data_IF_704082520325
#
_entry.id   IF_704082520325
#
_cell.length_a   1.000
_cell.length_b   1.000
_cell.length_c   1.000
_cell.angle_alpha   90.00
_cell.angle_beta   90.00
_cell.angle_gamma   90.00
#
_symmetry.space_group_name_H-M   'P 1'
#
loop_
_entity.id
_entity.type
_entity.pdbx_description
1 polymer ?
#
# COMPACT_ATOMS: atom_id res chain seq x y z
N UNK A 1 33.83 47.40 -80.32
CA UNK A 1 34.18 47.33 -79.02
C UNK A 1 33.45 46.82 -78.06
N UNK A 2 33.54 45.63 -76.86
CA UNK A 2 33.49 44.86 -76.11
C UNK A 2 31.67 44.69 -75.65
N UNK A 3 30.73 43.73 -76.46
CA UNK A 3 31.23 42.71 -75.14
C UNK A 3 29.80 43.00 -73.68
N UNK A 4 28.61 42.35 -73.83
CA UNK A 4 28.27 41.20 -73.13
C UNK A 4 27.68 40.94 -72.15
N UNK A 5 26.86 40.41 -71.59
CA UNK A 5 26.54 40.13 -70.13
C UNK A 5 25.34 40.76 -69.88
N UNK A 6 23.64 40.60 -68.87
CA UNK A 6 23.26 39.42 -69.18
C UNK A 6 21.83 38.84 -68.65
N UNK A 7 21.21 38.44 -68.35
CA UNK A 7 20.38 38.26 -67.99
C UNK A 7 20.21 37.85 -65.93
N UNK A 8 19.40 38.14 -65.38
CA UNK A 8 17.95 36.68 -64.64
C UNK A 8 16.87 37.50 -64.62
N UNK A 9 15.82 36.14 -65.13
CA UNK A 9 14.85 36.04 -64.47
C UNK A 9 14.51 36.32 -62.79
N UNK A 10 12.86 37.33 -63.44
CA UNK A 10 12.69 37.30 -62.22
C UNK A 10 11.01 36.28 -61.95
N UNK A 11 11.65 35.53 -61.58
CA UNK A 11 10.40 34.47 -61.01
C UNK A 11 10.02 34.41 -60.19
N UNK A 12 8.22 34.98 -59.87
CA UNK A 12 7.71 35.68 -58.82
C UNK A 12 7.32 33.90 -58.32
N UNK A 13 8.13 33.78 -57.55
CA UNK A 13 7.97 32.74 -56.48
C UNK A 13 6.52 33.70 -55.57
N UNK A 14 5.27 32.72 -56.10
CA UNK A 14 4.17 32.63 -54.61
C UNK A 14 4.40 32.40 -54.00
N UNK A 15 5.08 33.09 -52.67
CA UNK A 15 4.99 32.24 -51.27
C UNK A 15 3.13 32.06 -51.18
N UNK A 16 3.03 31.24 -51.19
CA UNK A 16 2.07 30.08 -50.41
C UNK A 16 1.78 30.15 -49.36
N UNK A 17 2.20 31.02 -48.13
CA UNK A 17 2.11 31.24 -46.77
C UNK A 17 0.74 29.51 -46.53
N UNK A 18 1.40 28.70 -45.95
CA UNK A 18 0.77 27.34 -45.58
C UNK A 18 1.07 27.12 -44.40
N UNK A 19 1.26 28.36 -43.31
CA UNK A 19 1.30 28.68 -41.60
C UNK A 19 0.20 27.50 -41.44
N UNK A 20 0.29 26.09 -41.79
CA UNK A 20 -0.12 24.97 -40.94
C UNK A 20 0.71 25.13 -39.20
N UNK A 21 -0.30 26.08 -38.57
CA UNK A 21 0.08 26.17 -37.33
C UNK A 21 -0.40 25.05 -36.50
N UNK A 22 -0.21 23.85 -36.69
CA UNK A 22 -0.60 23.26 -35.68
C UNK A 22 0.15 23.42 -34.51
N UNK A 23 -0.40 23.81 -33.45
CA UNK A 23 0.72 24.24 -31.94
C UNK A 23 1.26 22.66 -32.18
N UNK A 24 2.35 23.00 -31.81
CA UNK A 24 3.57 22.09 -31.12
C UNK A 24 3.09 20.88 -30.36
N UNK A 25 3.15 19.89 -30.70
CA UNK A 25 2.55 18.45 -29.68
C UNK A 25 2.69 18.54 -28.52
N UNK A 26 4.05 18.88 -28.30
CA UNK A 26 4.06 19.28 -27.20
C UNK A 26 3.61 20.69 -26.06
N UNK A 27 3.70 21.80 -26.94
CA UNK A 27 2.96 22.34 -26.26
C UNK A 27 1.73 22.29 -25.89
N UNK A 28 0.68 21.42 -26.31
CA UNK A 28 -0.85 20.69 -25.70
C UNK A 28 -0.14 20.07 -24.74
N UNK A 29 0.91 19.22 -25.08
CA UNK A 29 0.89 18.18 -23.91
C UNK A 29 1.19 18.80 -22.32
N UNK A 30 2.28 19.91 -22.72
CA UNK A 30 2.67 20.89 -21.14
C UNK A 30 1.44 21.23 -21.50
N UNK A 31 0.84 21.72 -21.51
CA UNK A 31 -0.85 22.49 -21.15
C UNK A 31 -1.80 21.71 -20.94
N UNK A 32 -1.63 20.88 -21.02
CA UNK A 32 -2.82 19.40 -20.75
C UNK A 32 -2.22 18.84 -18.89
N UNK A 33 -0.91 18.75 -19.35
CA UNK A 33 -0.13 18.47 -17.90
C UNK A 33 -0.49 19.59 -16.69
N UNK A 34 -0.59 20.76 -17.13
CA UNK A 34 -0.56 21.87 -15.83
C UNK A 34 -2.41 22.04 -15.83
N UNK A 35 -3.12 21.26 -16.75
CA UNK A 35 -4.86 21.38 -16.14
C UNK A 35 -4.98 19.91 -15.50
N UNK A 36 -3.99 18.95 -15.75
CA UNK A 36 -4.69 17.66 -15.23
C UNK A 36 -3.59 17.78 -13.42
N UNK A 37 -2.90 18.91 -13.73
CA UNK A 37 -2.44 19.18 -12.00
C UNK A 37 -3.40 20.23 -11.00
N UNK A 38 -3.77 21.18 -11.75
CA UNK A 38 -4.52 21.76 -11.21
C UNK A 38 -6.07 21.39 -10.80
N UNK A 39 -6.52 20.10 -11.86
CA UNK A 39 -7.61 19.33 -11.96
C UNK A 39 -7.18 18.36 -10.28
N UNK A 40 -6.39 17.39 -10.41
CA UNK A 40 -5.39 16.66 -9.36
C UNK A 40 -5.93 17.27 -7.50
N UNK A 41 -5.61 18.44 -7.88
CA UNK A 41 -5.22 19.82 -6.62
C UNK A 41 -6.64 19.82 -6.75
N UNK A 42 -7.72 20.32 -7.35
CA UNK A 42 -8.70 20.64 -6.84
C UNK A 42 -9.87 19.84 -6.37
N UNK A 43 -9.45 18.03 -6.90
CA UNK A 43 -10.11 16.82 -6.55
C UNK A 43 -9.60 16.67 -4.93
N UNK A 44 -8.31 16.76 -4.88
CA UNK A 44 -8.02 16.74 -3.39
C UNK A 44 -8.52 17.86 -2.31
N UNK A 45 -8.69 18.91 -2.56
CA UNK A 45 -9.52 19.96 -1.54
C UNK A 45 -10.99 19.36 -1.52
N UNK A 46 -11.66 19.38 -2.40
CA UNK A 46 -12.89 18.62 -2.33
C UNK A 46 -12.96 17.68 -1.72
N UNK A 47 -11.76 16.19 -1.67
CA UNK A 47 -11.95 15.11 -0.43
C UNK A 47 -11.80 15.71 0.73
N UNK A 48 -10.79 16.93 0.85
CA UNK A 48 -10.52 17.48 2.52
C UNK A 48 -11.92 17.97 2.68
N UNK A 49 -12.37 18.91 2.29
CA UNK A 49 -13.43 19.79 3.05
C UNK A 49 -14.55 18.66 3.07
N UNK A 50 -14.92 17.94 2.26
CA UNK A 50 -16.22 16.58 2.84
C UNK A 50 -15.68 15.66 3.95
N UNK A 51 -14.14 15.66 4.12
CA UNK A 51 -13.94 14.99 5.36
C UNK A 51 -14.47 15.20 6.70
N UNK A 52 -15.25 16.38 6.71
CA UNK A 52 -15.27 16.94 8.53
C UNK A 52 -17.19 16.58 8.27
N UNK A 53 -17.63 16.50 6.95
CA UNK A 53 -19.08 16.26 6.87
C UNK A 53 -18.89 14.73 6.94
N UNK A 54 -17.98 14.03 6.92
CA UNK A 54 -17.97 12.40 6.76
C UNK A 54 -18.87 11.97 4.94
N UNK A 55 -19.06 13.07 3.99
CA UNK A 55 -19.46 12.49 2.85
C UNK A 55 -18.23 12.81 2.19
N UNK A 56 -18.32 11.31 1.16
CA UNK A 56 -17.27 11.23 0.10
C UNK A 56 -16.22 10.49 1.05
N UNK A 57 -15.96 10.22 2.25
CA UNK A 57 -15.10 9.73 3.24
C UNK A 57 -15.03 8.14 2.84
N UNK A 58 -14.02 7.66 2.86
CA UNK A 58 -13.93 5.97 2.43
C UNK A 58 -13.44 5.41 3.88
N UNK A 59 -14.68 4.62 4.45
CA UNK A 59 -13.94 4.16 5.85
C UNK A 59 -13.22 3.08 5.63
N UNK A 60 -12.55 2.11 6.45
CA UNK A 60 -12.01 0.70 6.61
C UNK A 60 -12.99 0.09 6.60
N UNK A 61 -14.05 0.17 7.24
CA UNK A 61 -15.31 -1.21 6.97
C UNK A 61 -16.45 -1.13 5.33
N UNK A 62 -15.59 0.41 4.59
CA UNK A 62 -16.13 0.39 3.34
C UNK A 62 -15.42 -1.00 2.61
N UNK A 63 -13.86 -1.16 2.52
CA UNK A 63 -12.79 -2.26 2.23
C UNK A 63 -12.95 -3.16 3.14
N UNK A 64 -12.43 -3.85 1.81
CA UNK A 64 -12.57 -5.85 2.15
C UNK A 64 -10.91 -6.22 2.08
N UNK A 65 -10.52 -6.26 2.83
CA UNK A 65 -9.17 -7.05 2.53
C UNK A 65 -9.32 -8.30 2.73
N UNK A 66 -8.20 -8.80 1.40
CA UNK A 66 -8.71 -10.05 0.92
C UNK A 66 -7.38 -11.19 1.96
N UNK A 67 -7.59 -12.12 2.51
CA UNK A 67 -6.92 -13.01 2.69
C UNK A 67 -5.95 -13.65 1.86
N UNK A 68 -6.72 -14.51 0.69
CA UNK A 68 -6.52 -14.77 -0.30
C UNK A 68 -7.02 -13.73 -1.76
N UNK A 69 -5.31 -13.51 -2.37
CA UNK A 69 -5.87 -12.45 -3.20
C UNK A 69 -6.30 -13.42 -4.41
N UNK A 70 -7.42 -12.25 -5.60
CA UNK A 70 -7.53 -12.83 -6.66
C UNK A 70 -6.60 -12.77 -7.88
N UNK A 71 -5.29 -13.23 -8.09
CA UNK A 71 -4.80 -12.48 -9.24
C UNK A 71 -4.99 -13.32 -10.21
N UNK A 72 -5.78 -14.60 -10.66
CA UNK A 72 -6.04 -15.50 -11.66
C UNK A 72 -6.83 -14.83 -12.28
N UNK A 73 -7.76 -14.06 -12.25
CA UNK A 73 -9.06 -13.68 -12.69
C UNK A 73 -9.13 -12.63 -13.44
N UNK A 74 -9.05 -12.47 -14.39
CA UNK A 74 -9.15 -10.97 -14.99
C UNK A 74 -10.80 -10.23 -15.30
N UNK A 75 -10.73 -10.05 -13.97
CA UNK A 75 -11.91 -8.93 -13.53
C UNK A 75 -11.81 -7.45 -13.57
N UNK A 76 -12.47 -7.14 -14.47
CA UNK A 76 -12.07 -5.80 -14.84
C UNK A 76 -13.02 -4.66 -13.93
N UNK A 77 -12.94 -5.60 -12.49
CA UNK A 77 -14.32 -5.26 -11.44
C UNK A 77 -13.38 -3.99 -10.56
N UNK A 78 -14.16 -2.24 -11.58
CA UNK A 78 -13.66 -1.56 -10.21
C UNK A 78 -13.90 -1.21 -8.83
N UNK A 79 -14.27 -2.65 -8.30
CA UNK A 79 -15.03 -2.40 -7.42
C UNK A 79 -14.15 -3.86 -6.32
N UNK A 80 -13.30 -4.38 -7.28
CA UNK A 80 -12.72 -5.50 -6.78
C UNK A 80 -10.96 -5.67 -7.38
N UNK A 81 -10.30 -5.74 -6.50
CA UNK A 81 -9.14 -5.48 -7.14
C UNK A 81 -8.32 -6.91 -6.49
N UNK A 82 -7.08 -7.28 -6.51
CA UNK A 82 -6.42 -8.69 -6.13
C UNK A 82 -6.69 -8.65 -4.94
N UNK A 83 -5.61 -7.90 -3.91
CA UNK A 83 -6.22 -7.83 -2.48
C UNK A 83 -7.36 -6.94 -1.79
N UNK A 84 -8.23 -6.09 -2.50
CA UNK A 84 -8.91 -4.99 -2.07
C UNK A 84 -10.46 -5.08 -2.47
N UNK A 85 -11.29 -5.08 -2.04
CA UNK A 85 -12.76 -4.99 -2.37
C UNK A 85 -13.56 -3.98 -2.00
N UNK A 86 -14.27 -3.74 -2.46
CA UNK A 86 -15.37 -2.32 -1.73
C UNK A 86 -16.43 -3.68 -1.05
N UNK A 87 -16.71 -3.09 0.15
CA UNK A 87 -17.80 -4.32 0.93
C UNK A 87 -19.58 -3.64 0.44
N UNK A 88 -20.09 -5.17 0.52
CA UNK A 88 -21.36 -5.17 -0.01
C UNK A 88 -22.40 -3.60 -0.01
N UNK A 89 -22.44 -3.18 1.14
CA UNK A 89 -22.78 -1.81 1.51
C UNK A 89 -21.68 -0.47 1.94
N UNK A 90 -20.80 -0.74 1.25
CA UNK A 90 -19.42 0.34 1.32
C UNK A 90 -19.69 1.61 0.41
N UNK A 91 -18.84 2.28 0.87
CA UNK A 91 -19.49 3.68 -0.07
C UNK A 91 -18.84 3.97 -1.05
N UNK A 92 -19.16 3.43 -2.03
CA UNK A 92 -18.88 3.28 -3.46
C UNK A 92 -18.59 4.55 -4.41
N UNK A 93 -19.02 5.88 -3.69
CA UNK A 93 -18.55 6.99 -4.64
C UNK A 93 -17.00 7.44 -4.29
N UNK A 94 -17.25 6.94 -2.54
CA UNK A 94 -15.66 7.50 -2.01
C UNK A 94 -14.58 6.52 -2.70
N UNK A 95 -15.23 5.11 -2.72
CA UNK A 95 -14.09 4.37 -3.84
C UNK A 95 -13.90 4.43 -4.63
N UNK A 96 -14.86 5.10 -6.10
CA UNK A 96 -14.38 5.82 -7.26
C UNK A 96 -13.43 6.72 -7.12
N UNK A 97 -13.78 7.96 -6.01
CA UNK A 97 -13.18 8.90 -6.21
C UNK A 97 -11.55 8.67 -5.87
N UNK A 98 -11.36 8.11 -4.74
CA UNK A 98 -9.90 7.23 -4.42
C UNK A 98 -9.48 7.03 -6.00
N UNK A 99 -10.15 5.72 -6.23
CA UNK A 99 -9.33 5.13 -7.47
C UNK A 99 -9.05 6.07 -8.61
N UNK A 100 -10.44 6.90 -8.83
CA UNK A 100 -10.13 7.91 -10.16
C UNK A 100 -9.09 8.94 -10.13
N UNK A 101 -8.88 9.21 -8.50
CA UNK A 101 -7.48 10.49 -8.43
C UNK A 101 -6.35 9.78 -8.78
N UNK A 102 -6.42 8.25 -8.22
CA UNK A 102 -4.96 7.50 -7.79
C UNK A 102 -4.67 7.55 -9.55
N UNK A 103 -5.35 7.12 -10.48
CA UNK A 103 -5.60 7.06 -11.94
C UNK A 103 -5.07 8.48 -12.89
N UNK A 104 -5.87 9.19 -12.17
CA UNK A 104 -5.37 10.46 -12.87
C UNK A 104 -3.81 11.39 -12.16
N UNK A 105 -3.07 10.79 -10.92
CA UNK A 105 -2.07 11.07 -10.56
C UNK A 105 -0.68 9.97 -11.55
N UNK A 106 -1.18 8.83 -11.28
CA UNK A 106 -0.04 8.28 -12.47
C UNK A 106 0.05 8.37 -14.30
N UNK A 107 -1.03 9.18 -14.24
CA UNK A 107 -1.31 9.54 -15.80
C UNK A 107 -0.41 10.89 -16.11
N UNK A 108 -0.82 11.81 -14.47
CA UNK A 108 0.28 12.64 -14.77
C UNK A 108 1.40 12.36 -14.60
N UNK A 109 1.97 11.76 -13.89
CA UNK A 109 3.68 11.40 -13.75
C UNK A 109 4.38 10.93 -14.69
N UNK A 110 3.61 10.05 -15.76
CA UNK A 110 3.55 9.15 -16.77
C UNK A 110 3.74 10.10 -18.03
N UNK A 111 3.06 11.44 -18.08
CA UNK A 111 2.72 12.27 -19.01
C UNK A 111 4.19 13.17 -18.44
N UNK A 112 4.39 13.38 -17.28
CA UNK A 112 5.40 14.02 -17.30
C UNK A 112 6.85 13.68 -17.39
N UNK A 113 6.79 12.33 -17.40
CA UNK A 113 8.35 11.51 -17.40
C UNK A 113 8.60 11.64 -18.95
N UNK A 114 7.27 11.41 -19.95
CA UNK A 114 7.32 11.77 -21.40
C UNK A 114 8.02 12.81 -22.08
N UNK A 115 7.70 14.23 -21.09
CA UNK A 115 7.91 15.36 -21.45
C UNK A 115 9.02 15.84 -21.06
N UNK A 116 10.08 15.16 -19.85
CA UNK A 116 11.46 15.27 -19.56
C UNK A 116 11.95 14.55 -20.12
N UNK A 117 11.72 13.13 -21.06
CA UNK A 117 12.64 12.50 -22.42
C UNK A 117 12.59 13.45 -23.08
N UNK A 118 11.48 14.08 -23.77
CA UNK A 118 11.17 14.56 -24.90
C UNK A 118 12.69 15.99 -24.81
N UNK A 119 12.26 16.43 -23.67
CA UNK A 119 13.62 17.52 -24.01
C UNK A 119 14.33 17.49 -23.55
N UNK A 120 15.21 16.02 -23.38
CA UNK A 120 16.51 15.36 -22.91
C UNK A 120 17.79 15.19 -23.91
N UNK A 121 16.92 15.68 -25.54
CA UNK A 121 17.91 16.16 -26.57
C UNK A 121 18.96 17.18 -26.26
N UNK A 122 18.16 18.19 -25.96
CA UNK A 122 18.65 19.81 -25.64
C UNK A 122 19.20 19.98 -24.49
N UNK A 123 19.22 19.04 -22.99
CA UNK A 123 19.61 19.78 -21.70
C UNK A 123 20.05 18.60 -20.70
N UNK A 124 21.63 18.10 -20.99
CA UNK A 124 22.37 18.10 -19.92
C UNK A 124 22.37 19.34 -19.09
N UNK A 125 21.73 19.20 -18.18
CA UNK A 125 22.47 19.25 -16.61
C UNK A 125 21.23 18.93 -15.42
N UNK A 126 21.45 18.25 -14.83
CA UNK A 126 21.49 18.29 -13.21
C UNK A 126 19.86 17.76 -11.93
N UNK A 127 20.00 16.58 -12.62
CA UNK A 127 18.62 15.99 -11.55
C UNK A 127 19.01 14.80 -11.56
N UNK A 128 20.21 14.32 -11.14
CA UNK A 128 21.05 12.81 -10.70
C UNK A 128 21.33 13.02 -9.32
N UNK A 129 21.50 11.99 -8.28
CA UNK A 129 21.78 12.36 -7.00
C UNK A 129 21.24 13.13 -6.11
N UNK A 130 19.85 13.18 -4.95
CA UNK A 130 19.78 13.48 -3.99
C UNK A 130 18.79 12.53 -3.41
N UNK A 131 19.54 10.92 -3.27
CA UNK A 131 19.23 10.55 -2.08
C UNK A 131 20.40 10.32 -1.09
N UNK A 132 21.09 11.68 -1.07
CA UNK A 132 22.20 11.97 0.23
C UNK A 132 21.45 12.62 0.90
N UNK A 133 21.29 12.33 1.82
CA UNK A 133 21.03 12.99 3.55
C UNK A 133 21.91 14.40 3.49
N UNK A 134 21.05 15.48 3.47
CA UNK A 134 21.56 17.26 3.94
C UNK A 134 20.42 18.27 3.05
N UNK A 135 20.58 18.05 1.76
CA UNK A 135 20.04 19.02 1.05
C UNK A 135 18.38 19.62 0.91
N UNK A 136 17.46 19.23 1.45
CA UNK A 136 16.10 19.49 1.65
C UNK A 136 15.63 20.23 2.59
N UNK A 137 17.07 20.85 3.80
CA UNK A 137 16.77 21.33 4.69
C UNK A 137 16.02 22.90 4.63
N UNK A 138 16.73 23.32 2.95
CA UNK A 138 16.90 24.99 3.16
C UNK A 138 15.40 25.45 2.45
N UNK A 139 14.74 24.58 1.59
CA UNK A 139 13.46 25.32 1.39
C UNK A 139 12.06 25.24 1.80
N UNK A 140 12.42 24.89 3.30
CA UNK A 140 11.35 25.03 4.11
C UNK A 140 10.59 26.51 4.83
N UNK A 141 10.34 27.37 3.83
CA UNK A 141 9.80 28.52 3.83
C UNK A 141 8.57 28.92 3.68
N UNK A 142 7.60 28.55 4.42
CA UNK A 142 5.83 28.81 4.89
C UNK A 142 5.03 27.62 4.21
N UNK A 143 5.34 26.60 4.15
CA UNK A 143 4.05 25.52 4.12
C UNK A 143 3.29 25.06 5.23
N UNK A 144 2.01 25.41 4.68
CA UNK A 144 1.51 24.90 6.21
C UNK A 144 -0.12 25.69 6.88
N UNK A 145 -0.40 26.31 5.82
CA UNK A 145 -2.23 26.65 5.24
C UNK A 145 -3.06 26.43 4.32
N UNK A 146 -2.34 25.87 3.39
CA UNK A 146 -3.49 25.69 2.14
C UNK A 146 -2.80 24.37 1.21
N UNK A 147 -3.70 23.30 1.35
CA UNK A 147 -3.90 21.73 0.79
C UNK A 147 -3.19 22.14 -0.23
N UNK A 148 -3.79 23.00 -1.32
CA UNK A 148 -3.99 23.28 -2.88
C UNK A 148 -2.08 23.71 -2.91
N UNK A 149 -1.69 24.25 -2.42
CA UNK A 149 -0.23 24.62 -2.88
C UNK A 149 0.27 23.32 -2.24
N UNK A 150 0.62 22.62 -1.01
CA UNK A 150 1.10 21.63 -0.51
C UNK A 150 0.80 20.07 -1.57
N UNK A 151 -0.44 20.33 -2.41
CA UNK A 151 -0.66 19.16 -3.32
C UNK A 151 0.20 19.56 -4.76
N UNK A 152 0.16 20.83 -4.81
CA UNK A 152 0.82 21.31 -6.31
C UNK A 152 2.19 21.01 -6.20
N UNK A 153 2.88 21.82 -5.29
CA UNK A 153 4.35 21.34 -4.52
C UNK A 153 4.77 19.65 -4.92
N UNK A 154 3.82 19.09 -3.82
CA UNK A 154 4.10 17.34 -4.38
C UNK A 154 4.31 17.09 -5.71
N UNK A 155 3.56 17.55 -6.87
CA UNK A 155 3.30 16.92 -7.74
C UNK A 155 4.24 17.83 -8.88
N UNK A 156 4.83 18.81 -8.02
CA UNK A 156 6.26 19.45 -8.75
C UNK A 156 7.62 18.80 -8.72
N UNK A 157 7.39 18.12 -7.76
CA UNK A 157 8.46 17.82 -6.89
C UNK A 157 8.73 15.93 -6.96
N UNK A 158 7.49 15.49 -7.25
CA UNK A 158 7.90 14.01 -7.01
C UNK A 158 7.44 13.36 -8.63
N UNK A 159 8.45 12.52 -8.94
CA UNK A 159 7.95 11.74 -10.45
C UNK A 159 7.39 9.96 -10.98
N UNK A 160 6.62 10.20 -9.25
CA UNK A 160 6.09 9.03 -9.48
C UNK A 160 4.76 9.28 -8.21
N UNK A 161 3.99 8.18 -8.62
CA UNK A 161 2.64 7.71 -7.26
C UNK A 161 3.22 7.89 -5.84
N UNK A 162 4.14 6.60 -5.85
CA UNK A 162 5.02 6.06 -4.87
C UNK A 162 5.46 7.19 -4.17
N UNK A 163 6.66 7.92 -4.79
CA UNK A 163 7.19 9.18 -4.23
C UNK A 163 6.30 9.98 -4.01
N UNK A 164 4.80 10.83 -4.50
CA UNK A 164 4.30 11.48 -4.03
C UNK A 164 3.38 10.89 -2.70
N UNK A 165 3.29 10.02 -2.40
CA UNK A 165 2.17 9.27 -1.30
C UNK A 165 3.63 9.46 -0.22
N UNK A 166 5.19 8.98 -0.57
CA UNK A 166 5.93 8.71 0.50
C UNK A 166 5.91 10.96 1.10
N UNK A 167 6.24 11.70 -0.16
CA UNK A 167 6.37 12.98 0.37
C UNK A 167 4.91 13.64 1.12
N UNK A 168 3.80 13.42 0.32
CA UNK A 168 2.34 13.56 1.44
C UNK A 168 2.20 12.99 2.74
N UNK A 169 3.27 11.78 3.01
CA UNK A 169 2.87 11.44 4.19
C UNK A 169 4.18 11.96 5.25
N UNK A 170 5.13 12.44 4.43
CA UNK A 170 6.55 12.53 5.68
C UNK A 170 6.11 13.69 7.03
N UNK A 171 6.32 12.82 7.62
CA UNK A 171 6.10 13.59 9.38
C UNK A 171 7.04 14.88 9.53
N UNK A 172 7.20 15.50 9.25
CA UNK A 172 7.68 16.85 8.95
C UNK A 172 6.70 18.23 8.80
N UNK A 173 6.47 19.04 9.59
CA UNK A 173 5.54 19.85 9.99
C UNK A 173 4.12 19.91 10.32
N UNK A 174 2.71 20.53 10.50
CA UNK A 174 1.89 19.77 11.24
C UNK A 174 1.37 19.06 9.84
N UNK A 175 0.80 17.64 10.22
CA UNK A 175 0.23 16.87 9.74
C UNK A 175 -1.47 17.00 8.96
N UNK A 176 -1.79 17.15 7.74
CA UNK A 176 -2.91 17.08 7.47
C UNK A 176 -3.29 15.63 7.37
N UNK A 177 -3.87 15.16 8.58
CA UNK A 177 -4.08 13.15 8.67
C UNK A 177 -4.94 13.33 7.75
N UNK A 178 -5.73 13.36 6.92
CA UNK A 178 -7.17 13.61 6.10
C UNK A 178 -6.23 13.36 5.19
N UNK A 179 -5.32 14.53 4.42
CA UNK A 179 -4.59 14.10 3.19
C UNK A 179 -3.90 13.36 3.35
N UNK A 180 -2.92 12.60 4.74
CA UNK A 180 -2.15 11.48 4.82
C UNK A 180 -2.95 10.04 4.68
N UNK A 181 -3.98 10.28 5.35
CA UNK A 181 -5.45 8.82 5.16
C UNK A 181 -5.59 8.91 3.57
N UNK A 182 -5.98 10.04 2.98
CA UNK A 182 -6.27 9.83 1.02
C UNK A 182 -5.18 9.26 0.66
N UNK A 183 -3.90 9.77 0.71
CA UNK A 183 -2.33 9.22 0.04
C UNK A 183 -2.27 7.81 0.35
N UNK A 184 -2.48 6.88 1.62
CA UNK A 184 -2.59 5.52 1.75
C UNK A 184 -3.45 5.55 0.91
N UNK A 185 -4.80 5.51 1.20
CA UNK A 185 -5.84 4.78 0.76
C UNK A 185 -5.76 5.30 -1.06
N UNK A 186 -5.14 5.81 -1.71
CA UNK A 186 -4.39 6.08 -3.23
C UNK A 186 -3.66 5.19 -3.45
N UNK A 187 -2.68 5.02 -2.69
CA UNK A 187 -1.36 3.71 -2.77
C UNK A 187 -1.61 2.23 -2.83
N UNK A 188 -3.00 1.76 -1.18
CA UNK A 188 -4.06 0.66 -1.44
C UNK A 188 -4.53 0.59 -2.71
N UNK A 189 -5.51 1.43 -3.57
CA UNK A 189 -6.31 0.79 -4.04
C UNK A 189 -5.86 0.58 -5.49
N UNK A 190 -4.75 1.54 -5.81
CA UNK A 190 -4.01 1.47 -7.12
C UNK A 190 -2.54 0.42 -7.09
N UNK A 191 -1.96 0.01 -5.89
CA UNK A 191 -1.43 -0.71 -6.34
C UNK A 191 -1.66 -2.40 -5.82
N UNK A 192 -3.33 -2.50 -5.19
CA UNK A 192 -3.98 -3.81 -5.67
C UNK A 192 -4.33 -4.05 -6.64
N UNK A 193 -4.39 -2.67 -7.78
CA UNK A 193 -5.29 -3.01 -8.69
C UNK A 193 -4.16 -3.06 -9.97
N UNK A 194 -3.01 -2.68 -9.98
CA UNK A 194 -2.03 -3.37 -10.88
C UNK A 194 -1.73 -4.24 -10.95
N UNK A 195 -1.54 -5.29 -9.69
CA UNK A 195 -1.41 -6.52 -9.73
C UNK A 195 -2.72 -7.42 -10.19
N UNK A 196 -3.81 -6.79 -10.11
CA UNK A 196 -5.23 -7.30 -10.81
C UNK A 196 -4.92 -7.14 -12.54
N UNK A 197 -3.61 -6.37 -13.07
CA UNK A 197 -3.69 -6.26 -14.83
C UNK A 197 -2.56 -6.16 -14.59
N UNK A 198 -1.72 -7.27 -14.24
CA UNK A 198 -0.03 -7.48 -13.91
C UNK A 198 0.31 -7.81 -15.90
N UNK A 199 -0.58 -8.39 -16.38
CA UNK A 199 -0.63 -8.89 -17.65
C UNK A 199 -0.46 -7.73 -18.99
N UNK A 200 -1.37 -6.28 -18.56
CA UNK A 200 -0.86 -5.38 -19.50
C UNK A 200 0.43 -4.47 -18.78
N UNK A 201 0.41 -4.04 -19.68
CA UNK A 201 2.36 -3.73 -19.91
C UNK A 201 2.60 -2.44 -19.12
N UNK A 202 1.36 -1.45 -19.39
CA UNK A 202 1.15 -0.14 -19.03
C UNK A 202 1.21 0.09 -17.39
N UNK A 203 1.07 -0.94 -16.94
CA UNK A 203 0.86 -0.45 -15.07
C UNK A 203 1.81 -0.85 -14.76
N UNK A 204 3.38 -1.06 -15.19
CA UNK A 204 4.47 -1.69 -14.51
C UNK A 204 5.24 -0.49 -13.87
N UNK A 205 5.58 0.61 -14.03
CA UNK A 205 6.05 1.38 -13.61
C UNK A 205 6.49 1.67 -12.45
N UNK A 206 5.14 1.93 -11.76
CA UNK A 206 4.74 2.15 -10.02
C UNK A 206 5.11 1.04 -9.40
N UNK A 207 4.58 0.08 -9.81
CA UNK A 207 5.23 -1.49 -9.30
C UNK A 207 6.64 -1.74 -9.53
N UNK A 208 7.36 -1.53 -10.42
CA UNK A 208 9.05 -1.66 -10.72
C UNK A 208 9.29 -0.65 -9.62
N UNK A 209 8.97 0.76 -9.58
CA UNK A 209 9.66 1.58 -8.26
C UNK A 209 9.92 0.66 -6.99
N UNK A 210 8.64 0.04 -6.65
CA UNK A 210 7.97 -0.40 -5.27
C UNK A 210 9.01 -1.63 -5.33
N UNK A 211 8.86 -2.57 -6.13
CA UNK A 211 9.93 -3.68 -5.96
C UNK A 211 11.34 -3.11 -5.71
N UNK A 212 12.17 -2.36 -6.38
CA UNK A 212 12.99 -1.45 -6.46
C UNK A 212 13.88 -0.98 -4.63
N UNK A 213 12.51 -0.06 -4.74
CA UNK A 213 12.73 0.62 -3.17
C UNK A 213 11.75 -0.12 -2.10
N UNK A 214 11.73 -0.90 -2.27
CA UNK A 214 10.27 -1.88 -1.17
C UNK A 214 11.24 -1.65 0.77
N UNK A 215 11.89 -2.01 0.57
CA UNK A 215 12.89 -1.15 1.71
C UNK A 215 12.94 -0.07 2.64
N UNK A 216 12.85 1.31 1.40
CA UNK A 216 12.65 2.13 1.55
C UNK A 216 11.31 3.03 2.02
N UNK A 217 10.56 2.48 1.30
CA UNK A 217 8.88 2.28 1.66
C UNK A 217 8.19 1.84 2.57
N UNK A 218 8.93 0.56 2.78
CA UNK A 218 8.56 0.12 4.35
C UNK A 218 9.10 0.48 5.84
N UNK A 219 10.24 0.88 5.54
CA UNK A 219 10.78 2.05 6.46
C UNK A 219 10.51 3.27 6.71
N UNK A 220 9.63 3.79 5.46
CA UNK A 220 8.76 5.29 5.20
C UNK A 220 7.52 4.91 6.50
N UNK A 221 6.85 4.05 5.86
CA UNK A 221 5.01 3.74 6.34
C UNK A 221 5.27 3.60 7.76
N UNK A 222 6.56 2.11 8.43
CA UNK A 222 6.97 2.04 10.04
C UNK A 222 7.05 3.27 10.76
N UNK A 223 7.44 3.98 10.14
CA UNK A 223 7.70 5.71 10.82
C UNK A 223 6.21 6.19 11.49
N UNK A 224 5.74 6.33 10.36
CA UNK A 224 3.76 6.91 10.05
C UNK A 224 3.08 6.14 11.71
N UNK A 225 3.52 4.82 12.14
CA UNK A 225 2.86 4.74 13.54
C UNK A 225 3.12 5.39 14.88
N UNK A 226 4.47 6.28 14.86
CA UNK A 226 4.76 7.17 15.57
C UNK A 226 3.56 8.63 15.76
N UNK A 227 2.87 8.58 14.90
CA UNK A 227 1.48 9.45 14.93
C UNK A 227 0.41 8.68 15.96
N UNK A 228 0.21 7.62 16.44
CA UNK A 228 -0.55 7.48 17.95
C UNK A 228 -1.97 7.35 17.17
N UNK A 229 -2.45 7.77 15.91
CA UNK A 229 -3.64 7.66 15.58
C UNK A 229 -4.50 6.37 14.94
N UNK A 230 -5.46 5.78 15.71
CA UNK A 230 -6.00 4.41 14.88
C UNK A 230 -6.58 4.14 14.04
N UNK A 231 -7.39 5.41 13.58
CA UNK A 231 -8.19 5.81 12.13
C UNK A 231 -7.22 5.77 11.27
N UNK A 232 -5.87 6.30 11.58
CA UNK A 232 -4.51 6.79 10.65
C UNK A 232 -3.34 5.22 10.39
N UNK A 233 -3.89 4.47 11.59
CA UNK A 233 -3.01 3.47 11.75
C UNK A 233 -3.62 1.98 11.36
N UNK A 234 -4.78 2.05 10.89
CA UNK A 234 -5.53 0.89 10.12
C UNK A 234 -5.09 0.60 8.50
N UNK A 235 -4.83 2.33 7.95
CA UNK A 235 -4.26 2.84 6.32
C UNK A 235 -3.33 2.46 6.94
N UNK A 236 -2.23 2.21 7.21
CA UNK A 236 -0.69 2.34 7.63
C UNK A 236 -0.89 0.82 7.40
N UNK A 237 -1.01 -0.32 8.15
CA UNK A 237 -1.29 -1.13 8.32
C UNK A 237 -1.47 -2.00 7.42
N UNK A 238 -2.30 -1.38 6.37
CA UNK A 238 -3.56 -1.92 4.92
C UNK A 238 -2.33 -1.83 4.16
N UNK A 239 -1.54 -0.55 3.82
CA UNK A 239 -0.71 -0.43 2.70
C UNK A 239 0.77 -1.48 3.33
N UNK A 240 1.36 -1.60 4.47
CA UNK A 240 1.91 -2.74 4.80
C UNK A 240 1.93 -3.81 4.18
N UNK A 241 0.63 -4.33 4.76
CA UNK A 241 -0.09 -5.76 4.23
C UNK A 241 -0.22 -6.09 2.94
N UNK A 242 -0.37 -5.14 1.70
CA UNK A 242 -0.38 -4.34 0.55
C UNK A 242 0.93 -4.83 0.11
N UNK A 243 1.86 -4.27 0.77
CA UNK A 243 3.52 -4.06 0.39
C UNK A 243 3.87 -5.59 0.14
N UNK A 244 3.64 -6.19 1.44
CA UNK A 244 4.42 -7.53 2.10
C UNK A 244 3.67 -8.70 1.01
N UNK A 245 2.79 -8.79 0.60
CA UNK A 245 1.80 -9.37 -0.09
C UNK A 245 2.32 -9.45 -2.06
N UNK A 246 2.32 -7.80 -2.05
CA UNK A 246 2.66 -7.96 -3.70
C UNK A 246 4.02 -8.12 -3.77
N UNK A 247 5.20 -7.98 -2.96
CA UNK A 247 6.51 -8.33 -3.16
C UNK A 247 7.04 -9.97 -3.09
N UNK A 248 5.44 -10.75 -2.53
CA UNK A 248 5.49 -12.26 -2.10
C UNK A 248 5.26 -12.49 -3.55
N UNK A 249 4.14 -12.28 -4.39
CA UNK A 249 3.17 -12.68 -5.16
C UNK A 249 3.93 -12.29 -6.62
N UNK A 250 4.88 -10.98 -6.55
CA UNK A 250 5.30 -10.60 -7.88
C UNK A 250 6.73 -11.03 -7.95
N UNK A 251 7.13 -11.63 -9.22
CA UNK A 251 8.65 -11.88 -9.49
C UNK A 251 9.22 -10.92 -10.26
N UNK A 252 10.31 -10.48 -10.22
CA UNK A 252 11.07 -8.87 -10.86
C UNK A 252 11.79 -9.94 -11.24
N UNK A 253 11.73 -9.68 -12.89
CA UNK A 253 13.31 -10.41 -13.56
C UNK A 253 14.15 -9.59 -13.11
N UNK A 254 14.73 -8.40 -12.71
CA UNK A 254 15.66 -7.78 -12.63
C UNK A 254 16.56 -8.10 -11.07
N UNK A 255 15.56 -8.26 -10.50
CA UNK A 255 16.47 -8.13 -9.24
C UNK A 255 15.99 -8.94 -8.04
N UNK A 256 16.46 -10.00 -7.18
CA UNK A 256 16.02 -10.44 -6.26
C UNK A 256 15.48 -9.38 -5.05
N UNK A 257 14.35 -9.95 -4.50
CA UNK A 257 13.52 -8.89 -3.39
C UNK A 257 13.59 -9.20 -2.32
N UNK A 258 14.97 -8.87 -1.61
CA UNK A 258 14.72 -9.44 -0.15
C UNK A 258 14.37 -7.81 0.78
N UNK A 259 13.41 -8.57 1.96
CA UNK A 259 13.24 -7.58 2.87
C UNK A 259 13.91 -7.88 4.10
N UNK A 260 14.67 -6.14 4.59
CA UNK A 260 15.80 -6.50 5.50
C UNK A 260 15.01 -6.85 7.11
N UNK A 261 15.50 -8.12 7.85
CA UNK A 261 15.29 -8.26 9.06
C UNK A 261 14.51 -7.26 9.83
N UNK A 262 15.14 -5.93 9.95
CA UNK A 262 15.23 -5.21 10.89
C UNK A 262 13.88 -4.36 10.50
N UNK A 263 13.28 -4.12 9.25
CA UNK A 263 11.61 -3.67 9.18
C UNK A 263 11.05 -4.81 9.38
N UNK A 264 11.01 -6.67 9.11
CA UNK A 264 10.39 -7.47 9.70
C UNK A 264 9.90 -7.15 11.07
N UNK A 265 11.27 -7.10 12.07
CA UNK A 265 11.12 -7.47 13.56
C UNK A 265 10.27 -5.76 13.80
N UNK A 266 9.92 -4.77 13.02
CA UNK A 266 9.29 -3.53 13.67
C UNK A 266 7.80 -4.02 12.87
N UNK A 267 7.60 -4.12 11.88
CA UNK A 267 6.61 -5.04 11.77
C UNK A 267 5.83 -6.16 12.50
N UNK A 268 6.33 -6.93 12.56
CA UNK A 268 5.79 -8.41 13.70
C UNK A 268 5.60 -7.27 15.14
N UNK A 269 6.59 -6.59 15.58
CA UNK A 269 6.18 -5.81 16.79
C UNK A 269 4.77 -5.38 17.00
N UNK A 270 4.90 -3.96 16.07
CA UNK A 270 3.66 -2.90 15.99
C UNK A 270 2.22 -4.16 15.53
N UNK A 271 2.24 -4.87 14.41
CA UNK A 271 1.10 -5.92 14.56
C UNK A 271 0.60 -6.91 15.84
N UNK A 272 2.01 -7.18 16.35
CA UNK A 272 1.52 -7.54 17.58
C UNK A 272 0.64 -6.65 18.73
N UNK A 273 1.37 -5.69 18.81
CA UNK A 273 0.78 -4.35 19.85
C UNK A 273 -0.36 -3.73 19.34
N UNK A 274 -1.01 -4.11 17.98
CA UNK A 274 -2.61 -3.84 17.68
C UNK A 274 -3.22 -5.05 17.51
N UNK A 275 -3.04 -6.16 17.39
CA UNK A 275 -3.74 -7.52 17.36
C UNK A 275 -4.90 -6.85 18.29
N UNK A 276 -4.41 -6.81 19.39
CA UNK A 276 -6.27 -6.14 20.42
C UNK A 276 -7.00 -5.12 20.62
N UNK A 277 -6.25 -4.24 19.23
CA UNK A 277 -7.14 -2.99 19.57
C UNK A 277 -8.37 -3.45 17.84
N UNK A 278 -9.62 -3.24 18.31
CA UNK A 278 -10.73 -3.92 17.80
C UNK A 278 -10.44 -3.35 15.93
N UNK A 279 -10.52 -2.20 16.03
CA UNK A 279 -10.32 -1.50 14.49
C UNK A 279 -9.19 -1.36 13.62
N UNK A 280 -8.03 -2.17 14.67
CA UNK A 280 -6.86 -2.53 13.81
C UNK A 280 -6.55 -4.11 13.60
N UNK A 281 -7.28 -4.74 14.41
CA UNK A 281 -7.06 -6.56 14.50
C UNK A 281 -7.14 -7.37 13.42
N UNK A 282 -7.67 -7.18 12.31
CA UNK A 282 -7.89 -7.52 10.76
C UNK A 282 -6.72 -7.15 10.35
N UNK A 283 -6.58 -5.85 9.94
CA UNK A 283 -5.21 -5.57 9.37
C UNK A 283 -4.12 -6.29 9.84
N UNK A 284 -3.50 -5.68 11.22
CA UNK A 284 -2.72 -6.67 12.22
C UNK A 284 -2.43 -8.15 11.93
N UNK A 285 -3.70 -8.70 12.01
CA UNK A 285 -3.73 -10.50 11.30
C UNK A 285 -3.29 -10.41 9.99
N UNK A 286 -3.17 -9.76 9.34
CA UNK A 286 -3.53 -9.98 7.65
C UNK A 286 -1.74 -9.42 7.14
N UNK A 287 -1.56 -8.61 8.05
CA UNK A 287 0.37 -8.06 7.98
C UNK A 287 1.24 -9.50 8.70
N UNK A 288 0.70 -9.89 9.91
CA UNK A 288 1.09 -11.29 10.02
C UNK A 288 1.42 -12.48 9.05
N UNK A 289 0.16 -12.29 8.76
CA UNK A 289 0.04 -13.77 7.73
C UNK A 289 1.00 -13.27 6.54
N UNK A 290 0.85 -11.94 5.82
CA UNK A 290 1.35 -11.89 4.89
C UNK A 290 3.38 -12.02 4.97
N UNK A 291 3.86 -11.89 6.29
CA UNK A 291 4.90 -12.14 6.68
C UNK A 291 5.09 -13.63 6.68
N UNK A 292 4.38 -14.55 6.98
CA UNK A 292 4.67 -15.82 6.75
C UNK A 292 4.60 -16.21 5.76
N UNK A 293 3.20 -16.15 4.75
CA UNK A 293 3.23 -16.08 3.37
C UNK A 293 4.81 -15.79 2.70
N UNK A 294 5.62 -14.83 2.93
CA UNK A 294 6.59 -14.24 2.28
C UNK A 294 7.72 -15.14 2.48
N UNK A 295 7.58 -15.35 3.54
CA UNK A 295 8.92 -16.44 4.44
C UNK A 295 8.58 -17.77 3.42
N UNK A 296 7.51 -18.30 3.17
CA UNK A 296 7.43 -19.35 2.94
C UNK A 296 7.50 -19.09 1.10
N UNK A 297 7.74 -18.38 0.43
CA UNK A 297 8.25 -17.95 -0.70
C UNK A 297 9.81 -17.62 -0.84
N UNK A 298 9.93 -17.58 0.47
CA UNK A 298 11.66 -17.39 0.18
C UNK A 298 12.07 -15.95 0.08
N UNK A 299 10.89 -15.10 -0.03
CA UNK A 299 11.17 -13.54 0.27
C UNK A 299 11.91 -12.98 1.20
N UNK A 300 12.05 -13.46 2.42
CA UNK A 300 12.25 -13.10 3.73
C UNK A 300 12.57 -14.29 5.11
N UNK A 301 14.00 -14.05 5.44
CA UNK A 301 14.20 -15.15 6.31
C UNK A 301 13.44 -14.78 8.19
N UNK A 302 12.99 -15.50 8.47
CA UNK A 302 12.41 -15.63 9.87
C UNK A 302 13.36 -16.04 10.71
N UNK A 303 14.83 -16.35 10.17
CA UNK A 303 15.85 -17.54 11.17
C UNK A 303 16.45 -16.17 12.33
N UNK A 304 16.10 -15.41 11.69
CA UNK A 304 17.27 -13.82 12.20
C UNK A 304 16.32 -12.94 13.20
N UNK A 305 15.59 -13.32 12.95
CA UNK A 305 13.84 -12.15 14.60
C UNK A 305 14.48 -11.76 15.73
N UNK A 306 14.59 -11.02 16.15
CA UNK A 306 15.17 -10.74 17.38
C UNK A 306 14.24 -11.05 18.99
N UNK A 307 14.97 -11.89 19.34
CA UNK A 307 14.30 -12.66 20.51
C UNK A 307 13.30 -12.09 21.69
N UNK A 308 13.88 -10.85 21.73
CA UNK A 308 12.24 -9.52 22.35
C UNK A 308 11.39 -9.78 21.54
N UNK A 309 11.06 -9.79 19.89
CA UNK A 309 9.98 -9.98 19.62
C UNK A 309 9.39 -10.91 19.07
N UNK A 310 10.20 -12.59 20.25
CA UNK A 310 9.86 -13.69 19.72
C UNK A 310 9.38 -14.06 21.21
N UNK A 311 9.49 -13.29 21.94
CA UNK A 311 9.10 -13.31 23.25
C UNK A 311 7.60 -12.60 23.40
N UNK A 312 7.68 -11.31 22.93
CA UNK A 312 6.20 -11.07 22.53
C UNK A 312 4.93 -11.31 21.83
N UNK A 313 5.53 -12.44 20.82
CA UNK A 313 5.07 -13.46 20.04
C UNK A 313 4.29 -14.42 20.89
N UNK A 314 5.00 -14.70 21.51
CA UNK A 314 4.68 -16.20 22.44
C UNK A 314 3.88 -15.65 23.67
N UNK A 315 3.92 -14.76 24.46
CA UNK A 315 3.20 -13.62 25.20
C UNK A 315 1.86 -13.37 24.53
N UNK A 316 1.83 -13.39 23.44
CA UNK A 316 0.33 -13.48 22.75
C UNK A 316 -0.14 -14.66 22.56
N UNK A 317 0.63 -15.51 22.35
CA UNK A 317 -0.11 -17.15 22.53
C UNK A 317 -0.31 -17.23 23.94
N UNK A 318 0.12 -17.04 24.92
CA UNK A 318 0.35 -17.22 26.24
C UNK A 318 -0.84 -17.11 27.02
N UNK A 319 -1.38 -15.41 26.81
CA UNK A 319 -2.24 -14.51 26.92
C UNK A 319 -3.36 -14.31 25.84
N UNK A 320 -3.72 -15.35 25.47
CA UNK A 320 -4.48 -15.20 24.05
C UNK A 320 -5.55 -14.35 24.53
N UNK A 321 -6.17 -14.78 24.97
CA UNK A 321 -7.45 -13.96 25.88
C UNK A 321 -7.36 -12.79 25.66
N UNK A 322 -6.16 -11.93 25.65
CA UNK A 322 -6.41 -10.08 26.18
C UNK A 322 -5.03 -10.18 24.78
N UNK A 323 -4.41 -10.61 25.23
CA UNK A 323 -3.50 -9.92 23.73
C UNK A 323 -3.57 -10.89 22.49
N UNK A 324 -4.50 -11.81 22.36
CA UNK A 324 -4.94 -12.71 20.82
C UNK A 324 -5.75 -11.48 19.94
N UNK A 325 -6.15 -11.90 19.11
CA UNK A 325 -6.66 -10.87 18.04
C UNK A 325 -8.00 -10.43 18.63
N UNK A 326 -8.98 -9.39 18.73
CA UNK A 326 -9.67 -8.24 19.21
C UNK A 326 -10.76 -9.24 18.74
N UNK A 327 -10.91 -9.16 17.69
CA UNK A 327 -12.10 -9.84 16.66
C UNK A 327 -11.93 -11.03 16.59
N UNK A 328 -12.93 -12.05 16.56
CA UNK A 328 -13.86 -12.97 16.03
C UNK A 328 -13.90 -12.83 14.00
N UNK A 329 -13.15 -13.20 13.66
CA UNK A 329 -13.44 -13.20 12.42
C UNK A 329 -11.83 -14.40 11.33
N UNK A 330 -12.49 -14.33 9.71
CA UNK A 330 -12.04 -14.95 9.04
C UNK A 330 -9.93 -14.64 9.29
N UNK A 331 -10.22 -13.34 8.99
CA UNK A 331 -8.57 -13.10 9.60
C UNK A 331 -7.82 -13.59 10.53
N UNK A 332 -8.20 -13.23 11.72
CA UNK A 332 -8.49 -13.96 13.16
C UNK A 332 -7.86 -15.51 13.33
N UNK A 333 -8.96 -16.20 12.42
CA UNK A 333 -8.84 -17.10 12.41
C UNK A 333 -7.53 -17.66 11.34
N UNK A 334 -7.27 -16.90 10.36
CA UNK A 334 -6.12 -17.74 9.59
C UNK A 334 -5.09 -17.24 10.24
N UNK A 335 -4.95 -16.12 11.08
CA UNK A 335 -3.72 -15.67 12.20
C UNK A 335 -3.33 -16.84 13.22
N UNK A 336 -4.40 -17.84 13.69
CA UNK A 336 -3.78 -18.52 14.40
C UNK A 336 -3.51 -20.07 13.73
N UNK A 337 -3.97 -19.98 12.58
CA UNK A 337 -3.70 -21.15 11.81
C UNK A 337 -2.07 -20.82 11.35
N UNK A 338 -1.95 -19.83 10.77
CA UNK A 338 -0.17 -19.33 10.69
C UNK A 338 0.37 -19.76 11.77
N UNK A 339 0.17 -18.77 13.05
CA UNK A 339 0.84 -18.56 13.99
C UNK A 339 0.70 -20.46 14.43
N UNK A 340 0.65 -21.45 14.42
CA UNK A 340 0.35 -22.95 14.63
C UNK A 340 2.18 -23.48 13.83
N UNK A 341 1.77 -22.64 12.60
CA UNK A 341 3.32 -22.94 11.95
C UNK A 341 4.62 -22.26 12.01
N UNK A 342 4.09 -21.02 12.62
CA UNK A 342 4.99 -20.07 12.90
C UNK A 342 5.81 -20.90 14.42
N UNK A 343 5.12 -21.07 15.40
CA UNK A 343 5.09 -21.90 16.37
C UNK A 343 6.02 -23.18 15.69
N UNK A 344 6.07 -23.94 15.02
CA UNK A 344 7.51 -24.90 14.52
C UNK A 344 8.44 -24.58 13.87
N UNK A 345 8.57 -22.84 13.15
CA UNK A 345 9.77 -21.92 12.90
C UNK A 345 10.08 -22.00 13.91
N UNK A 346 9.67 -21.27 15.06
CA UNK A 346 10.44 -20.64 16.28
C UNK A 346 10.68 -21.37 17.38
N UNK A 347 10.12 -22.53 17.59
CA UNK A 347 9.91 -23.20 18.79
C UNK A 347 9.91 -22.66 20.18
N UNK A 348 8.97 -21.88 20.42
CA UNK A 348 8.80 -21.36 21.67
C UNK A 348 8.56 -22.51 22.59
N UNK A 349 9.43 -21.92 24.05
CA UNK A 349 9.17 -22.34 24.83
C UNK A 349 8.32 -23.11 25.71
N UNK A 350 7.26 -22.43 25.55
CA UNK A 350 6.04 -22.59 26.48
C UNK A 350 4.59 -22.84 26.12
N UNK A 351 4.81 -23.08 24.47
CA UNK A 351 4.64 -23.13 23.75
C UNK A 351 4.00 -24.73 23.20
N UNK A 352 3.48 -25.68 23.80
CA UNK A 352 3.73 -27.48 23.33
C UNK A 352 2.36 -27.19 21.75
N UNK A 353 2.81 -27.97 20.71
CA UNK A 353 1.98 -27.94 19.67
C UNK A 353 1.35 -29.49 19.90
N UNK A 354 1.65 -30.67 20.86
CA UNK A 354 1.43 -31.83 20.81
C UNK A 354 1.07 -32.13 22.39
N UNK A 355 0.09 -33.04 22.61
CA UNK A 355 0.05 -33.35 24.29
C UNK A 355 1.22 -34.10 24.56
N UNK A 356 1.86 -33.87 25.63
CA UNK A 356 2.60 -34.84 25.91
C UNK A 356 2.14 -35.11 27.65
N UNK A 357 1.63 -36.40 27.55
CA UNK A 357 0.55 -36.89 28.55
C UNK A 357 -0.03 -36.29 29.43
N UNK A 358 -0.89 -37.05 29.79
CA UNK A 358 -2.00 -36.44 30.36
C UNK A 358 -2.13 -34.90 31.48
N UNK A 359 -1.43 -34.28 31.95
CA UNK A 359 -0.66 -33.37 32.66
C UNK A 359 -0.42 -31.96 31.84
N UNK A 360 -0.18 -31.61 30.66
CA UNK A 360 0.40 -30.49 29.95
C UNK A 360 -0.49 -29.78 28.84
N UNK A 361 -2.31 -30.20 29.07
CA UNK A 361 -3.18 -29.20 28.59
C UNK A 361 -3.10 -27.71 28.88
N UNK A 362 -2.77 -27.19 30.07
CA UNK A 362 -2.45 -25.45 29.95
C UNK A 362 -1.58 -25.06 28.95
N UNK A 363 -0.25 -25.98 28.91
CA UNK A 363 0.64 -25.21 27.94
C UNK A 363 0.47 -25.74 26.22
N UNK A 364 -0.45 -26.40 26.07
CA UNK A 364 -0.49 -26.68 24.68
C UNK A 364 -1.32 -25.97 23.83
N UNK A 365 -1.20 -25.48 23.07
CA UNK A 365 -1.12 -24.62 21.85
C UNK A 365 -3.05 -24.47 21.75
N UNK A 366 -3.81 -25.48 21.29
CA UNK A 366 -4.73 -25.55 21.16
C UNK A 366 -5.73 -25.19 22.25
N UNK A 367 -4.92 -25.78 23.58
CA UNK A 367 -5.72 -25.12 24.56
C UNK A 367 -5.95 -23.30 24.57
N UNK A 368 -4.66 -23.07 24.24
CA UNK A 368 -4.58 -21.42 24.51
C UNK A 368 -5.68 -20.49 23.35
N UNK A 369 -5.54 -21.19 21.71
CA UNK A 369 -6.50 -20.96 21.12
C UNK A 369 -7.92 -21.14 21.77
N UNK A 370 -8.13 -22.65 22.23
CA UNK A 370 -9.58 -22.65 22.97
C UNK A 370 -9.83 -21.28 23.75
N UNK A 371 -9.11 -20.87 24.72
CA UNK A 371 -9.54 -19.76 26.01
C UNK A 371 -9.87 -18.63 24.74
N UNK A 372 -8.89 -18.16 24.00
CA UNK A 372 -9.25 -17.10 22.92
C UNK A 372 -10.85 -17.34 22.30
N UNK A 373 -10.79 -18.22 22.06
CA UNK A 373 -12.32 -18.31 21.18
C UNK A 373 -13.47 -18.15 22.09
N UNK A 374 -13.21 -18.86 23.43
CA UNK A 374 -13.76 -18.51 24.42
C UNK A 374 -14.39 -17.17 24.99
N UNK A 375 -13.53 -16.38 25.12
CA UNK A 375 -13.15 -14.95 25.36
C UNK A 375 -13.74 -14.24 24.43
N UNK A 376 -13.71 -15.07 23.17
CA UNK A 376 -14.61 -14.17 21.86
C UNK A 376 -16.14 -14.56 21.49
N UNK A 377 -16.61 -15.46 22.24
CA UNK A 377 -18.29 -16.19 22.20
C UNK A 377 -19.25 -14.90 21.99
N UNK A 378 -19.29 -14.20 22.85
CA UNK A 378 -20.02 -13.20 22.22
C UNK A 378 -20.26 -12.38 21.30
N UNK A 379 -19.37 -12.87 20.94
CA UNK A 379 -19.03 -11.64 18.99
C UNK A 379 -19.75 -12.93 17.82
N UNK A 380 -20.01 -14.26 18.26
CA UNK A 380 -20.35 -14.98 17.37
C UNK A 380 -21.81 -14.73 16.87
N UNK A 381 -23.10 -13.85 17.69
CA UNK A 381 -23.79 -13.38 17.33
C UNK A 381 -23.86 -12.39 16.22
N UNK A 382 -22.55 -11.88 16.02
CA UNK A 382 -22.27 -10.47 15.41
C UNK A 382 -21.08 -10.83 14.11
N UNK A 383 -21.55 -12.58 13.58
CA UNK A 383 -20.78 -12.54 12.41
C UNK A 383 -21.34 -12.45 11.54
N UNK A 384 -20.93 -11.32 10.43
CA UNK A 384 -22.04 -10.89 9.35
C UNK A 384 -21.88 -11.84 7.77
N UNK A 385 -20.66 -12.47 7.94
CA UNK A 385 -20.10 -13.04 6.73
C UNK A 385 -20.33 -14.64 6.62
N UNK A 386 -20.41 -15.35 5.64
CA UNK A 386 -20.55 -16.54 5.98
C UNK A 386 -19.25 -16.44 5.75
N UNK A 387 -18.01 -16.04 5.60
CA UNK A 387 -16.68 -16.38 5.50
C UNK A 387 -16.30 -16.67 6.55
N UNK A 388 -16.97 -15.65 7.66
CA UNK A 388 -16.19 -15.59 8.94
C UNK A 388 -16.57 -16.97 9.52
N UNK A 389 -17.67 -17.23 9.60
CA UNK A 389 -19.20 -18.24 10.03
C UNK A 389 -18.11 -19.70 9.76
N UNK A 390 -17.81 -19.68 8.32
CA UNK A 390 -17.39 -20.96 8.05
C UNK A 390 -15.78 -21.05 8.16
N UNK A 391 -15.27 -19.91 8.40
CA UNK A 391 -13.75 -19.97 9.21
C UNK A 391 -13.72 -20.51 10.34
N UNK A 392 -14.50 -19.69 11.33
CA UNK A 392 -14.47 -20.52 12.51
C UNK A 392 -15.17 -21.51 12.61
N UNK A 393 -16.13 -22.56 12.14
CA UNK A 393 -16.39 -23.67 12.09
C UNK A 393 -15.55 -24.55 11.58
N UNK A 394 -14.89 -24.01 10.72
CA UNK A 394 -13.87 -24.96 10.30
C UNK A 394 -12.43 -24.71 11.49
N UNK A 395 -12.43 -23.86 12.16
CA UNK A 395 -11.47 -23.44 13.34
C UNK A 395 -11.59 -24.64 14.86
N UNK A 396 -12.75 -24.46 14.85
CA UNK A 396 -13.27 -25.65 15.79
C UNK A 396 -13.01 -26.60 15.41
N UNK A 397 -13.52 -27.23 14.42
CA UNK A 397 -13.25 -28.73 14.06
C UNK A 397 -11.91 -29.01 14.01
N UNK A 398 -11.14 -28.36 13.41
CA UNK A 398 -9.79 -27.96 13.62
C UNK A 398 -8.91 -28.35 15.27
N UNK A 399 -9.66 -27.79 15.89
CA UNK A 399 -9.20 -27.55 17.10
C UNK A 399 -9.61 -29.17 17.96
N UNK A 400 -10.62 -29.18 17.67
CA UNK A 400 -10.79 -30.89 17.79
C UNK A 400 -10.12 -31.85 17.81
N UNK A 401 -9.95 -32.27 16.57
CA UNK A 401 -9.00 -33.35 15.99
C UNK A 401 -7.53 -33.19 16.77
N UNK A 402 -7.29 -32.05 16.71
CA UNK A 402 -5.95 -31.61 17.59
C UNK A 402 -5.69 -31.73 18.82
N UNK A 403 -7.29 -32.06 19.71
CA UNK A 403 -6.94 -32.60 21.09
C UNK A 403 -6.70 -33.65 21.37
N UNK A 404 -7.30 -34.63 20.29
CA UNK A 404 -7.31 -36.15 20.24
C UNK A 404 -5.60 -37.09 20.12
N UNK A 405 -5.04 -35.67 20.08
CA UNK A 405 -3.57 -36.35 19.79
C UNK A 405 -2.76 -35.69 20.42
#
# INVERSE_FOLDING_TARGET
MVQSDSEPMNSAKVAVSSKSSLPSEFGQESKSLDDLGILITQIFDLLHENSSTKSLNLQADDVILKVFPNVEKDSTNWFNSAYVGLAKNGDSIAWLARLGLAKLLENYFELKGKLMSSDSSNIQLTMGSALGDGSRKRRRLNHGLNIRYAISDNLSLCNSLTEFVMMSTEVGGTPNVNVMITCLQLFTLRMSESCSTLHLKSSQSNLDFLLRDCNGVLNHFLKLFDLQDNNFNIWVLTCLYLILSVTSDVESPDHEINIRVKNINRLIKYSLEFLRIQNLSKAASLVLCAILQAHLRSKISLLEIDSSILQQYETVIDISEINGPALLCKESVIFWSNTFDLCKIFKFKNVKLQAALPSDLPQLFSSKVINWLLSKFNQLEGLETTSDIESVCMMISWLSERRRI
#
